data_IF_233782894140
#
_entry.id   IF_233782894140
#
_cell.length_a   1.000
_cell.length_b   1.000
_cell.length_c   1.000
_cell.angle_alpha   90.00
_cell.angle_beta   90.00
_cell.angle_gamma   90.00
#
_symmetry.space_group_name_H-M   'P 1'
#
loop_
_entity.id
_entity.type
_entity.pdbx_description
1 polymer ?
#
# COMPACT_ATOMS: atom_id res chain seq x y z
N UNK A 1 -27.29 -7.80 -0.58
CA UNK A 1 -25.70 -7.05 -1.30
C UNK A 1 -25.93 -5.96 -1.49
N UNK A 2 -25.37 -4.83 -1.70
CA UNK A 2 -24.64 -3.79 -2.32
C UNK A 2 -25.15 -4.03 -3.40
N UNK A 3 -25.94 -3.09 -4.45
CA UNK A 3 -26.11 -3.68 -5.62
C UNK A 3 -25.81 -2.36 -6.21
N UNK A 4 -24.04 -2.58 -7.04
CA UNK A 4 -24.09 -0.89 -7.65
C UNK A 4 -24.30 -1.08 -8.93
N UNK A 5 -24.42 0.28 -9.34
CA UNK A 5 -24.85 0.61 -10.84
C UNK A 5 -23.85 1.00 -11.64
N UNK A 6 -23.03 2.20 -11.32
CA UNK A 6 -21.65 2.60 -11.44
C UNK A 6 -20.50 2.64 -10.80
N UNK A 7 -19.66 2.47 -11.04
CA UNK A 7 -18.07 1.85 -10.65
C UNK A 7 -16.98 2.64 -10.95
N UNK A 8 -16.09 3.45 -10.26
CA UNK A 8 -15.41 4.40 -11.13
C UNK A 8 -13.76 3.77 -10.69
N UNK A 9 -12.70 3.41 -11.40
CA UNK A 9 -11.63 2.63 -11.09
C UNK A 9 -10.85 3.78 -10.85
N UNK A 10 -10.35 3.81 -9.58
CA UNK A 10 -9.29 4.65 -8.91
C UNK A 10 -7.41 4.45 -9.05
N UNK A 11 -8.07 3.96 -10.48
CA UNK A 11 -6.11 3.39 -11.07
C UNK A 11 -6.03 3.66 -12.43
N UNK A 12 -5.29 3.21 -12.91
CA UNK A 12 -4.85 3.36 -14.55
C UNK A 12 -3.89 2.14 -15.15
N UNK A 13 -3.88 1.82 -16.00
CA UNK A 13 -3.37 0.88 -17.33
C UNK A 13 -4.17 -0.67 -17.22
N UNK A 14 -2.89 -1.33 -16.92
CA UNK A 14 -3.85 -3.06 -16.87
C UNK A 14 -5.12 -2.91 -16.22
N UNK A 15 -4.19 -3.15 -14.51
CA UNK A 15 -5.40 -3.11 -13.81
C UNK A 15 -6.80 -2.53 -13.84
N UNK A 16 -6.81 -0.94 -13.96
CA UNK A 16 -8.09 -0.57 -14.81
C UNK A 16 -8.89 -1.21 -15.52
N UNK A 17 -8.60 -1.52 -16.73
CA UNK A 17 -8.93 -2.44 -18.02
C UNK A 17 -9.47 -3.86 -16.86
N UNK A 18 -8.90 -4.04 -16.14
CA UNK A 18 -8.96 -5.92 -15.45
C UNK A 18 -9.94 -5.19 -14.93
N UNK A 19 -10.58 -4.35 -14.25
CA UNK A 19 -11.69 -3.92 -13.25
C UNK A 19 -13.02 -4.12 -14.19
N UNK A 20 -12.40 -2.85 -15.22
CA UNK A 20 -13.96 -2.79 -15.86
C UNK A 20 -14.18 -3.55 -16.78
N UNK A 21 -13.60 -4.96 -17.28
CA UNK A 21 -14.22 -6.08 -17.38
C UNK A 21 -14.89 -6.79 -16.67
N UNK A 22 -14.66 -6.84 -15.71
CA UNK A 22 -15.48 -7.87 -14.56
C UNK A 22 -16.82 -6.51 -14.13
N UNK A 23 -16.40 -5.44 -14.07
CA UNK A 23 -17.37 -4.59 -14.23
C UNK A 23 -18.77 -4.54 -15.05
N UNK A 24 -17.77 -4.68 -16.16
CA UNK A 24 -18.86 -5.10 -17.81
C UNK A 24 -19.26 -6.34 -17.71
N UNK A 25 -18.70 -7.60 -17.16
CA UNK A 25 -19.45 -8.42 -17.34
C UNK A 25 -20.70 -8.88 -16.47
N UNK A 26 -20.80 -8.31 -15.80
CA UNK A 26 -21.55 -7.78 -14.27
C UNK A 26 -22.74 -7.06 -14.65
N UNK A 27 -23.08 -6.14 -15.90
CA UNK A 27 -23.45 -4.96 -16.29
C UNK A 27 -23.81 -3.71 -15.55
N UNK A 28 -22.44 -3.54 -14.83
CA UNK A 28 -22.07 -2.46 -14.41
C UNK A 28 -21.87 -1.38 -15.04
N UNK A 29 -21.98 -0.11 -15.11
CA UNK A 29 -21.66 1.40 -15.78
C UNK A 29 -19.62 1.50 -14.88
N UNK A 30 -19.13 1.92 -15.77
CA UNK A 30 -17.50 2.01 -15.62
C UNK A 30 -16.74 3.40 -15.80
N UNK A 31 -16.28 3.77 -14.88
CA UNK A 31 -15.67 5.32 -14.69
C UNK A 31 -14.57 5.14 -14.24
N UNK A 32 -13.60 5.42 -15.48
CA UNK A 32 -12.10 5.75 -16.29
C UNK A 32 -11.74 7.19 -15.61
N UNK A 33 -10.69 7.37 -14.50
CA UNK A 33 -9.81 8.65 -14.46
C UNK A 33 -8.24 8.57 -15.22
N UNK A 34 -7.77 9.95 -15.47
CA UNK A 34 -6.48 10.17 -16.23
C UNK A 34 -5.96 11.33 -16.00
N UNK A 35 -5.04 11.83 -15.82
CA UNK A 35 -4.16 12.66 -15.65
C UNK A 35 -3.50 13.19 -17.08
N UNK A 36 -3.57 14.52 -17.08
CA UNK A 36 -3.16 14.96 -18.81
C UNK A 36 -2.21 13.84 -19.28
N UNK A 37 -1.30 13.60 -18.70
CA UNK A 37 0.11 13.15 -19.20
C UNK A 37 -0.45 11.50 -19.76
N UNK A 38 -1.34 11.02 -19.28
CA UNK A 38 -2.00 9.75 -19.63
C UNK A 38 -2.95 9.97 -20.68
N UNK A 39 -3.37 10.62 -21.08
CA UNK A 39 -4.80 10.95 -21.70
C UNK A 39 -4.97 10.37 -22.85
N UNK A 40 -4.13 9.25 -23.35
CA UNK A 40 -3.58 8.58 -24.89
C UNK A 40 -3.67 7.08 -23.62
N UNK A 41 -3.91 6.98 -22.52
CA UNK A 41 -3.87 6.03 -21.88
C UNK A 41 -4.90 4.76 -22.23
N UNK A 42 -4.83 3.44 -22.71
CA UNK A 42 -5.70 2.37 -23.14
C UNK A 42 -6.56 2.44 -21.99
N UNK A 43 -6.80 2.40 -20.60
CA UNK A 43 -8.41 2.12 -20.13
C UNK A 43 -9.00 3.22 -19.71
N UNK A 44 -8.32 5.02 -20.16
CA UNK A 44 -9.15 6.34 -20.59
C UNK A 44 -10.57 5.20 -21.77
N UNK A 45 -9.95 5.16 -22.92
CA UNK A 45 -10.88 4.65 -23.61
C UNK A 45 -11.80 2.72 -23.62
N UNK A 46 -11.45 2.33 -22.44
CA UNK A 46 -12.11 1.11 -21.84
C UNK A 46 -13.35 1.11 -20.76
N UNK A 47 -13.80 2.57 -20.14
CA UNK A 47 -14.77 2.80 -19.54
C UNK A 47 -15.80 3.22 -20.29
N UNK A 48 -17.02 3.39 -19.73
CA UNK A 48 -18.27 3.84 -20.53
C UNK A 48 -17.98 5.55 -20.43
N UNK A 49 -17.25 5.73 -19.47
CA UNK A 49 -17.13 7.46 -19.27
C UNK A 49 -15.87 7.69 -18.61
N UNK A 50 -14.89 8.89 -18.57
CA UNK A 50 -13.51 9.00 -18.63
C UNK A 50 -13.56 10.57 -18.04
N UNK A 51 -12.79 11.17 -17.19
CA UNK A 51 -12.36 12.36 -16.64
C UNK A 51 -11.24 12.76 -16.09
N UNK A 52 -11.15 13.66 -16.58
CA UNK A 52 -9.25 13.97 -16.36
C UNK A 52 -9.49 14.34 -14.89
N UNK A 53 -8.08 14.38 -13.85
CA UNK A 53 -7.90 14.83 -12.68
C UNK A 53 -6.67 15.07 -12.70
N UNK A 54 -6.64 16.04 -11.23
CA UNK A 54 -5.12 16.85 -10.88
C UNK A 54 -4.48 17.89 -12.19
N UNK A 55 -5.49 18.79 -12.81
CA UNK A 55 -5.42 19.51 -13.25
C UNK A 55 -4.06 20.58 -12.53
N UNK A 56 -2.92 20.72 -13.48
CA UNK A 56 -2.01 21.33 -12.44
C UNK A 56 -0.54 20.65 -11.63
N UNK A 57 -1.15 19.14 -11.62
CA UNK A 57 -0.47 18.33 -10.56
C UNK A 57 0.48 17.66 -11.28
N UNK A 58 1.40 17.04 -10.65
CA UNK A 58 2.31 15.75 -11.26
C UNK A 58 1.39 14.66 -11.75
N UNK A 59 1.86 13.70 -12.58
CA UNK A 59 1.22 12.32 -13.39
C UNK A 59 0.92 11.45 -12.36
N UNK A 60 1.77 11.23 -11.30
CA UNK A 60 1.34 10.60 -10.37
C UNK A 60 0.85 11.19 -9.50
N UNK A 61 0.98 12.43 -8.96
CA UNK A 61 0.19 13.30 -7.60
C UNK A 61 -1.42 13.19 -8.37
N UNK A 62 -1.78 13.08 -9.59
CA UNK A 62 -2.99 13.58 -9.80
C UNK A 62 -4.14 12.38 -9.29
N UNK A 63 -2.81 10.94 -9.46
CA UNK A 63 -3.60 9.57 -8.95
C UNK A 63 -3.57 9.27 -7.72
N UNK A 64 -2.80 10.18 -6.87
CA UNK A 64 -2.61 9.48 -5.43
C UNK A 64 -3.41 11.44 -4.44
N UNK A 65 -4.37 12.28 -5.26
CA UNK A 65 -5.18 12.95 -4.78
C UNK A 65 -6.67 12.32 -4.43
N UNK A 66 -6.86 12.47 -3.37
CA UNK A 66 -8.47 11.62 -2.91
C UNK A 66 -9.39 12.63 -3.03
N UNK A 67 -9.22 13.47 -3.16
CA UNK A 67 -9.98 15.13 -3.16
C UNK A 67 -10.85 14.89 -4.93
N UNK A 68 -9.84 14.56 -5.69
CA UNK A 68 -9.59 14.71 -7.28
C UNK A 68 -11.04 13.43 -7.54
N UNK A 69 -10.40 12.27 -6.89
CA UNK A 69 -11.04 11.12 -7.47
C UNK A 69 -12.21 11.15 -6.59
N UNK A 70 -12.47 11.71 -5.58
CA UNK A 70 -13.97 11.99 -4.79
C UNK A 70 -14.69 12.98 -5.53
N UNK A 71 -13.73 13.88 -6.53
CA UNK A 71 -14.88 14.95 -6.89
C UNK A 71 -15.72 14.03 -7.98
N UNK A 72 -14.58 13.46 -8.89
CA UNK A 72 -14.75 12.36 -10.46
C UNK A 72 -15.99 11.55 -9.66
N UNK A 73 -15.95 10.65 -8.91
CA UNK A 73 -16.94 9.97 -8.29
C UNK A 73 -18.58 10.67 -7.87
N UNK A 74 -18.42 11.65 -7.58
CA UNK A 74 -19.70 12.69 -7.22
C UNK A 74 -19.53 13.26 -8.67
N UNK A 75 -19.58 13.68 -9.62
CA UNK A 75 -19.66 14.32 -10.88
C UNK A 75 -20.04 13.25 -11.51
N UNK A 76 -19.21 11.57 -12.09
CA UNK A 76 -20.12 10.86 -12.55
C UNK A 76 -21.28 9.97 -11.81
N UNK A 77 -21.55 10.32 -10.70
CA UNK A 77 -22.52 9.73 -9.71
C UNK A 77 -22.37 8.26 -9.47
N UNK A 78 -20.99 8.13 -9.49
CA UNK A 78 -20.62 6.57 -9.28
C UNK A 78 -20.97 5.98 -7.90
N UNK A 79 -21.50 4.67 -7.92
CA UNK A 79 -21.68 4.22 -5.75
C UNK A 79 -20.64 3.78 -5.58
N UNK A 80 -19.97 3.09 -6.41
CA UNK A 80 -18.31 3.06 -5.61
C UNK A 80 -17.54 2.94 -6.00
N UNK A 81 -16.26 2.82 -5.39
CA UNK A 81 -14.68 3.17 -6.16
C UNK A 81 -14.15 1.42 -6.13
N UNK A 82 -13.44 1.26 -7.21
CA UNK A 82 -12.48 -0.02 -7.43
C UNK A 82 -11.16 0.98 -6.99
N UNK A 83 -9.98 0.46 -6.04
CA UNK A 83 -8.81 1.16 -6.14
C UNK A 83 -7.62 0.42 -7.02
N UNK A 84 -7.86 -1.15 -7.30
CA UNK A 84 -7.06 -1.50 -7.55
C UNK A 84 -5.77 -2.02 -7.00
N UNK A 85 -4.95 -1.60 -7.04
CA UNK A 85 -3.45 -2.15 -6.73
C UNK A 85 -2.56 -0.96 -6.65
N UNK A 86 -1.75 -0.62 -5.43
CA UNK A 86 -0.74 0.42 -5.55
C UNK A 86 -1.65 1.88 -5.20
N UNK A 87 -1.00 3.08 -5.29
CA UNK A 87 -1.71 4.48 -5.57
C UNK A 87 -2.56 4.19 -4.29
N UNK A 88 -3.71 4.44 -4.35
CA UNK A 88 -4.78 5.03 -2.91
C UNK A 88 -5.10 3.21 -2.15
N UNK A 89 -4.48 2.05 -3.13
CA UNK A 89 -5.53 1.18 -2.76
C UNK A 89 -5.11 0.60 -1.48
N UNK A 90 -4.22 1.32 -0.44
CA UNK A 90 -4.14 0.50 0.91
C UNK A 90 -4.01 1.87 1.74
N UNK A 91 -4.71 2.71 1.70
CA UNK A 91 -4.53 4.17 1.96
C UNK A 91 -5.68 4.25 3.25
N UNK A 92 -6.26 4.25 4.34
CA UNK A 92 -7.38 4.65 4.98
C UNK A 92 -7.75 5.22 5.13
N UNK A 93 -7.35 6.46 4.94
CA UNK A 93 -7.72 8.06 4.60
C UNK A 93 -8.73 8.24 3.36
N UNK A 94 -8.15 7.41 2.54
CA UNK A 94 -8.98 7.29 1.12
C UNK A 94 -10.84 6.94 0.99
N UNK A 95 -10.43 5.21 2.53
CA UNK A 95 -11.87 4.35 2.87
C UNK A 95 -12.41 5.56 3.73
N UNK A 96 -12.05 6.34 4.38
CA UNK A 96 -12.72 7.59 5.38
C UNK A 96 -13.55 8.46 4.24
N UNK A 97 -12.35 9.13 3.40
CA UNK A 97 -12.97 9.73 2.84
C UNK A 97 -14.36 9.59 1.66
N UNK A 98 -14.32 8.31 1.56
CA UNK A 98 -15.62 7.07 0.39
C UNK A 98 -16.83 7.59 1.40
N UNK A 99 -16.23 6.79 2.48
CA UNK A 99 -17.62 6.68 3.32
C UNK A 99 -18.50 7.82 3.86
N UNK A 100 -17.41 9.05 3.75
CA UNK A 100 -17.97 10.58 4.31
C UNK A 100 -18.65 10.83 2.84
N UNK A 101 -18.43 10.42 1.60
CA UNK A 101 -19.49 11.12 0.92
C UNK A 101 -20.47 9.77 0.13
N UNK A 102 -20.57 8.83 1.07
CA UNK A 102 -21.68 7.82 0.68
C UNK A 102 -21.16 6.97 -0.26
N UNK A 103 -20.06 6.85 -0.68
CA UNK A 103 -19.31 6.27 -1.72
C UNK A 103 -18.79 4.63 -1.28
N UNK A 104 -19.49 3.32 -1.60
CA UNK A 104 -18.89 2.34 -1.50
C UNK A 104 -17.18 2.19 -2.01
N UNK A 105 -15.96 1.76 -0.69
CA UNK A 105 -14.99 1.49 -1.35
C UNK A 105 -15.21 -0.17 -1.59
N UNK A 106 -14.30 -0.76 -2.24
CA UNK A 106 -14.57 -2.19 -2.93
C UNK A 106 -13.24 -2.48 -2.20
N UNK A 107 -13.35 -2.65 -1.37
CA UNK A 107 -12.13 -3.49 -0.50
C UNK A 107 -11.80 -3.31 1.05
N UNK A 108 -11.00 -4.00 2.07
CA UNK A 108 -11.37 -3.88 3.07
C UNK A 108 -11.72 -2.56 3.83
N UNK A 109 -11.90 -2.73 5.54
CA UNK A 109 -11.89 -1.89 6.24
C UNK A 109 -10.92 -0.64 6.48
N UNK A 110 -11.48 0.60 6.44
CA UNK A 110 -10.07 1.38 7.38
C UNK A 110 -9.50 1.21 8.38
N UNK A 111 -10.50 0.76 9.18
CA UNK A 111 -9.70 -0.04 10.38
C UNK A 111 -8.50 -1.20 10.53
N UNK A 112 -9.56 -2.24 9.28
CA UNK A 112 -8.03 -3.41 8.82
C UNK A 112 -7.50 -2.64 8.11
N UNK A 113 -7.36 -1.53 7.21
CA UNK A 113 -5.83 -1.00 6.69
C UNK A 113 -5.31 -0.89 7.40
N UNK A 114 -5.95 0.03 8.80
CA UNK A 114 -4.76 0.60 9.75
C UNK A 114 -4.26 -0.77 10.77
N UNK A 115 -4.40 -1.65 10.89
CA UNK A 115 -4.00 -2.82 11.93
C UNK A 115 -3.57 -3.68 10.91
N UNK A 116 -3.25 -3.28 9.61
CA UNK A 116 -2.13 -4.15 9.11
C UNK A 116 -1.53 -3.32 8.25
N UNK A 117 -1.05 -1.93 8.05
CA UNK A 117 -0.43 -1.13 7.17
C UNK A 117 0.69 -0.89 7.71
N UNK A 118 1.45 -1.07 9.07
CA UNK A 118 2.78 -1.03 8.85
C UNK A 118 2.99 -2.79 9.19
N UNK A 119 4.21 -3.33 8.56
CA UNK A 119 4.79 -4.78 9.36
C UNK A 119 4.70 -4.88 10.88
N UNK A 120 5.33 -4.26 11.28
CA UNK A 120 5.37 -4.75 12.67
C UNK A 120 3.34 -4.85 13.26
N UNK A 121 2.80 -4.22 13.41
CA UNK A 121 1.49 -4.42 13.73
C UNK A 121 0.91 -5.31 13.01
N UNK A 122 0.75 -5.68 11.68
CA UNK A 122 0.53 -6.90 11.02
C UNK A 122 1.32 -8.38 11.62
N UNK A 123 2.52 -8.15 12.13
CA UNK A 123 2.83 -9.29 12.74
C UNK A 123 1.96 -9.40 14.21
N UNK A 124 2.02 -8.45 15.15
CA UNK A 124 0.93 -8.72 16.12
C UNK A 124 0.01 -9.29 15.57
N UNK A 125 -0.97 -8.66 14.82
CA UNK A 125 -2.00 -9.53 14.42
C UNK A 125 -2.23 -10.81 13.98
N UNK A 126 -1.03 -11.11 13.21
CA UNK A 126 -0.79 -12.76 12.81
C UNK A 126 -0.37 -13.38 13.98
N UNK A 127 0.63 -13.13 15.19
CA UNK A 127 0.22 -13.40 16.06
C UNK A 127 -1.07 -13.99 17.34
N UNK A 128 -1.79 -12.81 17.61
CA UNK A 128 -2.57 -12.85 18.11
C UNK A 128 -3.82 -13.80 17.60
N UNK A 129 -3.57 -14.29 15.95
CA UNK A 129 -4.44 -15.31 15.94
C UNK A 129 -3.97 -16.29 15.06
N UNK A 130 -2.63 -16.77 16.15
CA UNK A 130 -2.28 -18.56 16.25
C UNK A 130 -0.90 -18.32 14.96
N UNK A 131 -1.33 -17.83 14.09
CA UNK A 131 -0.26 -17.56 12.78
C UNK A 131 1.02 -17.82 13.31
N UNK A 132 1.94 -18.77 12.45
CA UNK A 132 3.25 -18.99 13.01
C UNK A 132 3.83 -17.54 12.17
N UNK A 133 4.92 -17.10 13.01
CA UNK A 133 5.71 -15.87 12.27
C UNK A 133 7.14 -16.21 12.85
N UNK A 134 7.86 -15.35 12.16
CA UNK A 134 9.09 -15.67 11.79
C UNK A 134 10.03 -14.28 12.93
N UNK A 135 10.38 -14.91 13.78
CA UNK A 135 11.35 -13.92 15.25
C UNK A 135 11.83 -13.04 14.55
N UNK A 136 11.29 -12.21 15.55
CA UNK A 136 11.68 -10.52 14.93
C UNK A 136 11.91 -9.89 15.75
N UNK A 137 12.50 -8.88 16.62
CA UNK A 137 12.68 -7.87 17.32
C UNK A 137 10.74 -7.12 17.28
N UNK A 138 10.65 -6.63 18.30
CA UNK A 138 9.77 -4.81 18.20
C UNK A 138 10.40 -3.88 17.09
N UNK A 139 9.86 -2.69 16.73
CA UNK A 139 10.63 -1.46 16.11
C UNK A 139 11.69 -1.36 16.84
N UNK A 140 12.75 -1.12 16.61
CA UNK A 140 13.97 -0.64 16.94
C UNK A 140 13.63 0.70 17.19
N UNK A 141 14.18 1.13 19.02
CA UNK A 141 14.83 2.22 19.02
C UNK A 141 15.90 2.74 18.87
N UNK A 142 16.74 3.87 19.57
CA UNK A 142 17.74 4.39 19.18
C UNK A 142 18.81 3.74 19.80
N UNK A 143 18.66 3.16 20.76
CA UNK A 143 20.04 2.55 21.45
C UNK A 143 20.17 1.13 21.05
N UNK A 144 21.77 1.42 20.36
CA UNK A 144 22.94 0.31 20.05
C UNK A 144 23.14 -0.68 19.84
N UNK A 145 23.25 -1.02 21.45
CA UNK A 145 23.60 -2.08 22.83
C UNK A 145 22.15 -2.74 23.07
N UNK A 146 21.03 -2.04 23.24
CA UNK A 146 19.51 -2.48 23.09
C UNK A 146 19.54 -3.26 21.89
N UNK A 147 19.55 -2.87 20.77
CA UNK A 147 19.58 -3.78 19.37
C UNK A 147 20.59 -4.71 18.88
N UNK A 148 21.41 -4.35 19.76
CA UNK A 148 22.97 -5.72 19.23
C UNK A 148 21.83 -6.81 20.30
N UNK A 149 21.64 -6.21 21.76
CA UNK A 149 21.23 -7.58 22.21
C UNK A 149 19.82 -8.32 21.95
N UNK A 150 19.08 -7.22 21.31
CA UNK A 150 17.81 -7.99 21.16
C UNK A 150 17.96 -8.66 19.17
N UNK A 151 19.20 -8.52 18.74
CA UNK A 151 19.89 -9.02 17.27
C UNK A 151 20.75 -10.23 17.69
N UNK A 152 21.12 -10.77 18.54
CA UNK A 152 21.80 -11.37 19.42
C UNK A 152 20.97 -12.65 20.05
N UNK A 153 19.47 -12.50 20.60
CA UNK A 153 18.43 -13.52 21.15
C UNK A 153 17.90 -13.86 20.24
N UNK A 154 18.01 -13.35 18.76
CA UNK A 154 17.62 -13.86 17.09
C UNK A 154 18.04 -15.05 16.36
N UNK A 155 19.37 -14.54 16.14
CA UNK A 155 20.60 -14.37 16.19
C UNK A 155 20.67 -14.29 14.64
N UNK A 156 21.72 -14.80 14.32
CA UNK A 156 22.42 -14.30 12.70
C UNK A 156 22.20 -15.89 11.80
N UNK A 157 21.63 -15.17 10.53
CA UNK A 157 21.64 -13.87 10.03
C UNK A 157 20.00 -13.35 9.89
N UNK A 158 20.27 -12.18 10.09
CA UNK A 158 18.77 -11.57 10.36
C UNK A 158 18.60 -10.69 8.73
N UNK A 159 17.32 -10.12 8.48
CA UNK A 159 17.47 -9.05 7.74
C UNK A 159 16.48 -7.58 8.52
N UNK A 160 17.13 -6.82 8.30
CA UNK A 160 16.35 -5.44 8.63
C UNK A 160 15.21 -4.77 7.60
N UNK A 161 14.23 -4.58 7.90
CA UNK A 161 12.91 -4.42 6.96
C UNK A 161 12.62 -2.67 7.75
N UNK A 162 12.14 -2.07 6.47
CA UNK A 162 11.25 -0.85 6.73
C UNK A 162 9.93 -1.29 7.50
N UNK A 163 9.29 -0.80 8.58
CA UNK A 163 8.11 -0.79 9.13
C UNK A 163 7.41 -0.90 8.18
N UNK A 164 7.04 0.39 7.25
CA UNK A 164 6.28 1.12 6.36
C UNK A 164 6.53 1.17 4.59
N UNK A 165 7.82 0.33 4.46
CA UNK A 165 8.24 0.00 3.19
C UNK A 165 7.56 -1.13 2.27
N UNK A 166 7.46 -1.08 1.13
CA UNK A 166 6.99 -1.51 0.42
C UNK A 166 7.41 -1.67 -0.73
N UNK A 167 6.97 -2.88 -1.74
CA UNK A 167 7.79 -2.99 -3.42
C UNK A 167 9.07 -3.20 -3.11
N UNK A 168 9.71 -4.44 -1.82
CA UNK A 168 10.91 -4.44 -2.28
C UNK A 168 11.64 -3.42 -1.80
N UNK A 169 11.53 -1.98 -1.39
CA UNK A 169 12.76 -1.68 -0.89
C UNK A 169 12.62 -1.51 0.48
N UNK A 170 14.00 -0.79 0.99
CA UNK A 170 14.08 -0.86 2.58
C UNK A 170 14.06 -2.51 2.85
N UNK A 171 15.25 -3.29 2.68
CA UNK A 171 15.52 -4.48 3.10
C UNK A 171 16.83 -4.77 2.98
N UNK A 172 17.02 -4.97 4.09
CA UNK A 172 19.00 -5.13 3.84
C UNK A 172 19.51 -6.49 4.92
N UNK A 173 20.02 -7.57 4.23
CA UNK A 173 20.64 -8.99 5.03
C UNK A 173 22.04 -8.08 5.90
N UNK A 174 21.34 -8.80 7.17
CA UNK A 174 22.81 -8.70 8.07
C UNK A 174 23.75 -10.01 8.43
N UNK A 175 24.53 -10.34 8.02
CA UNK A 175 25.25 -11.50 8.28
C UNK A 175 25.83 -11.52 9.24
N UNK A 176 26.36 -10.35 9.87
CA UNK A 176 27.12 -10.80 11.28
C UNK A 176 26.84 -9.22 12.24
N UNK A 177 27.44 -9.89 13.61
CA UNK A 177 27.33 -8.02 14.75
C UNK A 177 27.70 -7.32 13.83
N UNK A 178 28.95 -7.12 13.29
CA UNK A 178 29.83 -5.94 12.97
C UNK A 178 29.21 -5.30 11.69
N UNK A 179 28.62 -5.76 11.14
CA UNK A 179 27.05 -4.82 10.13
C UNK A 179 26.33 -4.58 10.40
N UNK A 180 25.84 -4.36 11.95
CA UNK A 180 24.32 -4.74 12.36
C UNK A 180 24.35 -2.96 12.39
N UNK A 181 24.89 -2.49 13.04
CA UNK A 181 25.22 -0.79 13.16
C UNK A 181 25.10 0.06 11.67
N UNK A 182 26.04 -0.21 10.90
CA UNK A 182 26.07 0.54 9.51
C UNK A 182 24.74 0.13 8.93
N UNK A 183 24.19 -1.13 8.96
CA UNK A 183 23.23 -1.51 8.29
C UNK A 183 21.94 -1.34 8.62
N UNK A 184 21.51 -1.02 10.22
CA UNK A 184 20.24 -0.47 10.67
C UNK A 184 20.41 1.12 10.32
N UNK A 185 21.67 2.05 10.67
CA UNK A 185 22.10 3.14 10.04
C UNK A 185 21.49 3.76 8.30
N UNK A 186 22.36 2.62 7.77
CA UNK A 186 21.81 3.41 6.17
C UNK A 186 20.42 2.79 6.08
N UNK A 187 19.97 1.48 6.56
CA UNK A 187 18.38 1.11 6.69
C UNK A 187 17.60 2.46 6.89
N UNK A 188 17.65 3.01 7.83
CA UNK A 188 16.72 4.25 8.72
C UNK A 188 17.05 5.06 7.90
N UNK A 189 18.18 5.84 7.15
CA UNK A 189 18.22 6.90 6.10
C UNK A 189 17.54 6.91 4.51
N UNK A 190 17.54 5.42 4.36
CA UNK A 190 17.14 4.75 3.52
C UNK A 190 15.14 4.94 3.36
N UNK A 191 15.22 4.36 4.48
CA UNK A 191 13.50 4.25 4.87
C UNK A 191 12.95 5.57 5.09
N UNK A 192 13.83 6.83 5.79
CA UNK A 192 13.07 8.25 5.95
C UNK A 192 13.01 9.02 4.48
N UNK A 193 14.12 8.42 3.71
CA UNK A 193 13.80 9.25 2.69
C UNK A 193 13.16 8.82 1.87
N UNK A 194 12.28 7.14 1.60
CA UNK A 194 11.87 6.88 0.00
C UNK A 194 10.31 6.98 0.93
N UNK A 195 9.86 6.68 2.11
CA UNK A 195 8.51 6.43 3.40
C UNK A 195 8.32 7.96 4.38
N UNK A 196 9.23 8.23 4.34
CA UNK A 196 9.24 9.60 5.04
C UNK A 196 8.76 9.52 6.89
N UNK A 197 9.53 7.62 6.91
CA UNK A 197 9.73 7.28 8.25
C UNK A 197 10.38 6.25 8.29
N UNK A 198 11.97 6.53 8.99
CA UNK A 198 13.05 5.46 9.35
C UNK A 198 12.70 4.09 10.18
N UNK A 199 11.32 4.13 11.09
CA UNK A 199 11.24 2.75 11.50
C UNK A 199 11.52 1.59 10.64
N UNK A 200 11.75 0.41 11.55
CA UNK A 200 12.33 -0.78 10.92
C UNK A 200 12.52 -1.64 12.13
N UNK A 201 12.43 -3.38 12.08
CA UNK A 201 12.96 -4.45 13.00
C UNK A 201 13.48 -5.10 12.12
N UNK A 202 14.45 -6.17 12.99
CA UNK A 202 15.23 -7.14 12.82
C UNK A 202 14.21 -8.17 12.40
N UNK A 203 14.48 -9.21 11.42
CA UNK A 203 13.87 -10.74 11.41
C UNK A 203 14.95 -11.36 11.24
N UNK A 204 14.64 -12.84 11.53
CA UNK A 204 15.56 -14.33 11.31
C UNK A 204 15.32 -14.16 9.65
N UNK A 205 16.59 -13.96 8.87
CA UNK A 205 16.75 -14.24 7.57
C UNK A 205 17.17 -15.58 7.49
N UNK A 206 15.75 -16.28 6.24
CA UNK A 206 15.56 -17.23 5.99
C UNK A 206 16.31 -17.63 4.33
N UNK A 207 17.48 -18.43 4.88
CA UNK A 207 18.60 -18.59 3.07
C UNK A 207 17.88 -19.19 2.26
N UNK A 208 16.86 -19.88 2.30
CA UNK A 208 16.46 -20.63 1.67
C UNK A 208 14.92 -20.96 1.87
N UNK A 209 14.20 -19.49 1.38
CA UNK A 209 13.03 -19.36 1.45
C UNK A 209 12.53 -19.40 -0.08
N UNK A 210 11.30 -19.96 0.12
CA UNK A 210 10.13 -19.89 -1.39
C UNK A 210 9.11 -19.08 -0.86
N UNK A 211 8.56 -18.69 -1.79
CA UNK A 211 7.17 -16.89 -1.75
C UNK A 211 6.39 -18.12 -2.27
N UNK A 212 5.02 -18.22 -1.22
CA UNK A 212 4.12 -18.62 -1.65
C UNK A 212 2.50 -17.90 -1.65
#
# INVERSE_FOLDING_TARGET
MTDFKKILIANRGEIAIRVMRAANEMGKRTVAVYAEEDKLGLHRFKADEAYRIGEGMGPVAAYLSIDEIIRVAKESGADAIHPGYGLLSENPDFVDACARNGITFIGPKAETMRALGDKASARKVAIAAGVPVIPATEVLGDDMDAIRKEAAEIGYPLMLKASWGGGGRGMRPIHADKELEEKVLEGRREAEAAFGNGEGYLEKMITRARHV
#
